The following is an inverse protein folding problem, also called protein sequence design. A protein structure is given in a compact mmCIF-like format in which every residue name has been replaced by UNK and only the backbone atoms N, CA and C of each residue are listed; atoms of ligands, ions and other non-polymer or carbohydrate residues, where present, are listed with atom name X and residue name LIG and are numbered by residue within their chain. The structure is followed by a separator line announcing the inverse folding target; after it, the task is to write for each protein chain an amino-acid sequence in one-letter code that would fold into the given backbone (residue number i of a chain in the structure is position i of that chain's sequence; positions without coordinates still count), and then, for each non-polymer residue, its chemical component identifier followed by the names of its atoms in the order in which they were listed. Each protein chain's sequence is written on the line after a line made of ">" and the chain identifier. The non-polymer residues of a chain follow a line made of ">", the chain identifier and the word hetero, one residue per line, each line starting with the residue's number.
data_IF_092977405716
#
_entry.id   IF_092977405716
#
_cell.length_a   1.000
_cell.length_b   1.000
_cell.length_c   1.000
_cell.angle_alpha   90.00
_cell.angle_beta   90.00
_cell.angle_gamma   90.00
#
_symmetry.space_group_name_H-M   'P 1'
#
loop_
_entity.id
_entity.type
_entity.pdbx_description
1 polymer ?
#
# COMPACT_ATOMS: atom_id res chain seq x y z
N UNK A 1 -30.29 16.78 56.69
CA UNK A 1 -30.80 15.73 55.76
C UNK A 1 -30.51 17.13 54.18
N UNK A 2 -30.48 18.13 54.12
CA UNK A 2 -30.19 19.07 53.41
C UNK A 2 -28.94 19.23 52.77
N UNK A 3 -27.96 19.11 53.69
CA UNK A 3 -26.27 18.87 53.44
C UNK A 3 -26.03 17.59 52.82
N UNK A 4 -26.73 16.80 53.24
CA UNK A 4 -26.27 15.23 52.86
C UNK A 4 -26.62 15.35 50.57
N UNK A 5 -28.22 15.74 50.32
CA UNK A 5 -28.66 16.20 49.14
C UNK A 5 -27.70 16.76 48.09
N UNK A 6 -27.02 18.17 48.95
CA UNK A 6 -26.28 18.50 48.33
C UNK A 6 -25.09 18.42 47.39
N UNK A 7 -24.54 17.40 47.81
CA UNK A 7 -23.16 16.51 48.35
C UNK A 7 -23.27 15.72 47.09
N UNK A 8 -24.32 14.84 47.45
CA UNK A 8 -25.07 13.93 46.52
C UNK A 8 -25.18 15.00 44.64
N UNK A 9 -25.43 16.03 44.81
CA UNK A 9 -25.34 16.73 43.38
C UNK A 9 -24.46 17.68 42.50
N UNK A 10 -23.28 17.78 43.67
CA UNK A 10 -21.93 17.94 43.45
C UNK A 10 -21.37 16.96 42.76
N UNK A 11 -21.67 15.56 43.08
CA UNK A 11 -20.51 14.54 42.43
C UNK A 11 -21.07 13.79 41.25
N UNK A 12 -22.38 14.41 40.64
CA UNK A 12 -22.78 14.03 39.23
C UNK A 12 -22.48 15.15 37.96
N UNK A 13 -21.80 16.25 38.78
CA UNK A 13 -21.54 17.32 37.72
C UNK A 13 -19.82 17.17 36.98
N UNK A 14 -18.83 15.90 37.62
CA UNK A 14 -18.14 15.90 37.22
C UNK A 14 -17.55 14.90 36.26
N UNK A 15 -18.13 14.86 35.25
CA UNK A 15 -18.28 13.46 34.40
C UNK A 15 -18.49 14.43 32.75
N UNK A 16 -18.50 15.28 32.26
CA UNK A 16 -18.72 15.26 30.79
C UNK A 16 -16.76 15.43 30.84
N UNK A 17 -16.30 14.52 30.07
CA UNK A 17 -15.09 14.80 29.29
C UNK A 17 -15.77 14.79 27.76
N UNK A 18 -14.82 16.04 27.60
CA UNK A 18 -14.98 16.60 26.17
C UNK A 18 -13.82 15.96 25.68
N UNK A 19 -14.38 15.06 24.74
CA UNK A 19 -13.65 13.93 23.37
C UNK A 19 -12.79 14.96 22.95
N UNK A 20 -11.77 15.53 23.05
CA UNK A 20 -11.29 16.24 22.06
C UNK A 20 -10.95 15.62 20.52
N UNK A 21 -11.94 16.60 19.62
CA UNK A 21 -11.29 16.19 18.15
C UNK A 21 -10.55 16.22 17.74
N UNK A 22 -9.29 16.27 18.21
CA UNK A 22 -7.78 16.87 18.17
C UNK A 22 -6.92 15.48 17.65
N UNK A 23 -7.65 14.40 17.51
CA UNK A 23 -6.85 13.09 17.93
C UNK A 23 -7.16 12.14 16.43
N UNK A 24 -7.58 12.69 15.65
CA UNK A 24 -7.99 12.12 13.94
C UNK A 24 -6.93 11.88 13.13
N UNK A 25 -6.05 13.57 13.33
CA UNK A 25 -5.35 13.84 12.75
C UNK A 25 -3.69 12.75 12.37
N UNK A 26 -3.76 11.94 13.47
CA UNK A 26 -2.27 11.05 13.96
C UNK A 26 -2.93 9.69 13.87
N UNK A 27 -3.88 9.09 13.03
CA UNK A 27 -4.29 7.98 13.04
C UNK A 27 -3.71 6.88 11.82
N UNK A 28 -2.55 6.63 11.83
CA UNK A 28 -1.96 5.69 10.96
C UNK A 28 -2.41 4.48 11.24
N UNK A 29 -2.61 3.80 9.81
CA UNK A 29 -3.44 2.49 9.68
C UNK A 29 -2.25 1.77 8.89
N UNK A 30 -2.15 0.46 9.46
CA UNK A 30 -1.10 -0.66 8.18
C UNK A 30 -2.25 -1.21 7.84
N UNK A 31 -1.92 -1.65 6.41
CA UNK A 31 -2.76 -2.66 5.69
C UNK A 31 -1.39 -3.70 4.87
N UNK A 32 -1.88 -5.02 5.74
CA UNK A 32 -1.22 -6.45 4.78
C UNK A 32 -1.11 -6.29 3.27
N UNK A 33 -0.20 -6.41 2.63
CA UNK A 33 0.08 -7.10 1.33
C UNK A 33 -0.09 -8.18 1.22
N UNK A 34 -1.73 -8.31 -0.07
CA UNK A 34 -2.22 -9.71 0.11
C UNK A 34 -1.50 -10.94 -0.77
N UNK A 35 -0.73 -11.69 -0.28
CA UNK A 35 -0.05 -12.74 -0.91
C UNK A 35 -0.69 -13.42 -1.99
N UNK A 36 -2.11 -13.10 -2.08
CA UNK A 36 -2.24 -13.16 -4.03
C UNK A 36 -2.48 -12.08 -4.42
N UNK A 37 -1.19 -10.92 -4.48
CA UNK A 37 -1.05 -9.81 -5.11
C UNK A 37 -0.48 -10.85 -6.19
N UNK A 38 -0.42 -10.26 -7.51
CA UNK A 38 0.30 -10.14 -8.77
C UNK A 38 1.27 -9.11 -9.06
N UNK A 39 1.94 -9.10 -10.15
CA UNK A 39 2.76 -8.46 -10.75
C UNK A 39 3.03 -8.67 -12.33
N UNK A 40 2.67 -8.40 -13.07
CA UNK A 40 2.40 -8.56 -14.68
C UNK A 40 2.84 -7.80 -15.78
N UNK A 41 4.39 -8.20 -16.55
CA UNK A 41 4.92 -7.01 -16.89
C UNK A 41 4.11 -7.82 -18.42
N UNK A 42 3.86 -6.89 -19.42
CA UNK A 42 3.23 -7.15 -21.07
C UNK A 42 4.16 -6.51 -21.57
N UNK A 43 4.26 -7.57 -22.90
CA UNK A 43 5.14 -6.89 -23.87
C UNK A 43 4.52 -7.60 -25.49
N UNK A 44 5.12 -6.67 -26.08
CA UNK A 44 4.87 -7.21 -27.80
C UNK A 44 6.51 -6.99 -28.40
N UNK A 45 6.65 -7.98 -29.52
CA UNK A 45 7.52 -7.66 -30.34
C UNK A 45 7.28 -7.55 -32.31
N UNK A 46 7.60 -7.66 -33.05
CA UNK A 46 7.30 -7.38 -34.18
C UNK A 46 6.13 -9.00 -34.39
N UNK A 47 6.90 -9.90 -33.67
CA UNK A 47 6.48 -11.33 -34.23
C UNK A 47 5.28 -11.69 -33.49
N UNK A 48 5.34 -11.32 -32.23
CA UNK A 48 4.57 -11.71 -30.86
C UNK A 48 4.62 -11.37 -29.84
N UNK A 49 3.34 -11.27 -28.83
CA UNK A 49 3.49 -10.65 -27.29
C UNK A 49 3.83 -11.58 -26.42
N UNK A 50 4.21 -11.14 -25.34
CA UNK A 50 4.84 -12.14 -24.22
C UNK A 50 4.27 -11.90 -22.97
N UNK A 51 4.20 -12.30 -22.11
CA UNK A 51 3.86 -11.95 -20.64
C UNK A 51 4.18 -12.82 -19.91
N UNK A 52 5.44 -11.98 -18.81
CA UNK A 52 5.68 -12.13 -17.56
C UNK A 52 5.70 -11.97 -16.35
N UNK A 53 5.37 -12.80 -15.13
CA UNK A 53 3.72 -12.89 -14.42
C UNK A 53 4.59 -13.13 -13.19
N UNK A 54 4.61 -12.60 -11.88
CA UNK A 54 4.65 -12.89 -10.45
C UNK A 54 2.85 -13.47 -9.97
N UNK A 55 2.76 -14.82 -9.60
CA UNK A 55 1.27 -14.75 -9.58
C UNK A 55 0.87 -14.37 -7.99
N UNK A 56 2.17 -14.55 -7.07
CA UNK A 56 1.61 -14.57 -5.69
C UNK A 56 3.08 -13.77 -5.24
N UNK A 57 3.04 -12.86 -4.12
CA UNK A 57 3.40 -12.17 -3.29
C UNK A 57 4.00 -13.32 -2.13
N UNK A 58 5.06 -13.66 -1.84
CA UNK A 58 5.75 -14.76 -0.94
C UNK A 58 6.28 -14.04 0.42
N UNK A 59 5.97 -12.83 0.58
CA UNK A 59 6.56 -12.28 1.71
C UNK A 59 5.19 -11.53 2.51
N UNK A 60 5.54 -10.86 3.75
CA UNK A 60 4.85 -10.40 4.65
C UNK A 60 5.12 -9.08 4.87
N UNK A 61 4.40 -7.65 3.95
CA UNK A 61 4.63 -6.66 3.94
C UNK A 61 3.68 -5.92 4.02
N UNK A 62 4.36 -5.05 4.52
CA UNK A 62 2.92 -3.43 5.52
C UNK A 62 3.34 -2.09 4.71
N UNK A 63 2.23 -1.53 4.32
CA UNK A 63 2.53 -0.22 3.98
C UNK A 63 1.22 0.63 4.90
N UNK A 64 1.89 1.38 5.42
CA UNK A 64 1.49 2.48 6.87
C UNK A 64 0.55 3.63 5.22
N UNK A 65 -0.56 3.61 5.72
CA UNK A 65 -1.34 4.72 5.51
C UNK A 65 -2.20 6.38 6.58
N UNK A 66 -1.62 7.37 6.20
CA UNK A 66 -1.97 8.22 6.32
C UNK A 66 -2.53 9.11 5.72
N UNK A 67 -3.01 10.84 6.27
CA UNK A 67 -3.63 11.60 5.83
C UNK A 67 -2.31 12.81 5.69
N UNK A 68 -2.28 13.44 4.61
CA UNK A 68 -2.02 15.13 4.37
C UNK A 68 -2.77 15.97 5.22
N UNK A 69 -1.95 17.28 5.06
CA UNK A 69 -3.06 18.65 5.63
C UNK A 69 -3.79 18.84 4.95
N UNK A 70 -3.99 18.49 3.71
CA UNK A 70 -5.21 18.57 2.47
C UNK A 70 -6.07 17.63 2.63
N UNK A 71 -5.98 16.69 3.17
CA UNK A 71 -7.03 15.27 3.49
C UNK A 71 -6.41 14.05 2.49
N UNK A 72 -5.34 14.61 1.44
CA UNK A 72 -5.15 13.63 0.74
C UNK A 72 -4.55 12.29 1.23
N UNK A 73 -4.82 10.81 0.58
CA UNK A 73 -4.36 9.42 1.62
C UNK A 73 -3.16 9.23 0.84
N UNK A 74 -1.75 9.80 2.13
CA UNK A 74 -0.31 8.99 1.58
C UNK A 74 -0.10 7.64 1.99
N UNK A 75 0.37 7.20 1.39
CA UNK A 75 1.21 6.21 1.60
C UNK A 75 2.41 5.97 1.61
N UNK A 76 3.13 4.74 2.99
CA UNK A 76 4.44 4.77 2.96
C UNK A 76 4.69 3.17 2.96
N UNK A 77 5.75 2.74 2.39
CA UNK A 77 5.67 1.31 2.49
C UNK A 77 6.60 0.84 1.01
N UNK A 78 7.34 0.25 1.04
CA UNK A 78 8.38 -0.20 -0.17
C UNK A 78 8.33 -1.86 -0.26
N UNK A 79 7.66 -2.36 -1.38
CA UNK A 79 8.09 -3.78 -1.31
C UNK A 79 8.65 -4.34 -2.64
N UNK A 80 9.56 -5.11 -2.18
CA UNK A 80 10.57 -5.55 -2.79
C UNK A 80 10.47 -7.12 -3.62
N UNK A 81 10.47 -7.20 -4.43
CA UNK A 81 10.15 -8.01 -5.64
C UNK A 81 11.36 -8.93 -6.05
N UNK A 82 11.31 -9.38 -6.33
CA UNK A 82 12.95 -10.32 -6.41
C UNK A 82 12.83 -10.47 -8.29
N UNK A 83 13.57 -10.30 -8.55
CA UNK A 83 13.24 -10.52 -10.21
C UNK A 83 13.52 -12.13 -10.79
N UNK A 84 14.57 -12.87 -9.82
CA UNK A 84 14.26 -14.03 -10.11
C UNK A 84 13.14 -15.08 -10.10
N UNK A 85 12.07 -14.61 -10.07
CA UNK A 85 10.53 -15.03 -9.56
C UNK A 85 9.82 -15.02 -11.05
N UNK A 86 9.97 -13.78 -11.53
CA UNK A 86 9.55 -13.66 -13.16
C UNK A 86 9.34 -15.04 -13.94
N UNK A 87 8.24 -15.61 -14.23
CA UNK A 87 8.16 -16.20 -15.50
C UNK A 87 7.34 -15.80 -16.10
N UNK A 88 7.83 -15.99 -17.82
CA UNK A 88 7.41 -15.66 -19.39
C UNK A 88 6.79 -16.72 -19.87
N UNK A 89 6.51 -17.72 -19.03
CA UNK A 89 5.87 -19.38 -19.80
C UNK A 89 6.46 -19.49 -20.53
N UNK A 90 7.77 -19.20 -20.88
CA UNK A 90 8.64 -19.19 -22.16
C UNK A 90 10.31 -19.27 -21.37
N UNK A 91 11.42 -20.43 -21.69
CA UNK A 91 12.02 -20.45 -20.48
C UNK A 91 13.31 -19.08 -21.07
N UNK A 92 13.37 -19.33 -22.73
CA UNK A 92 14.47 -18.26 -22.94
C UNK A 92 13.81 -16.64 -22.98
N UNK A 93 12.59 -16.65 -22.84
CA UNK A 93 11.73 -15.24 -23.22
C UNK A 93 12.22 -14.85 -21.31
N UNK A 94 11.95 -15.77 -19.98
CA UNK A 94 12.02 -15.43 -18.74
C UNK A 94 13.59 -15.25 -18.62
N UNK A 95 14.82 -15.95 -19.09
CA UNK A 95 16.09 -16.13 -18.95
C UNK A 95 16.33 -14.52 -19.41
N UNK A 96 15.72 -13.99 -20.68
CA UNK A 96 16.39 -12.83 -21.41
C UNK A 96 15.99 -11.07 -20.53
N UNK A 97 14.83 -11.90 -20.08
CA UNK A 97 13.61 -10.64 -19.22
C UNK A 97 14.89 -9.89 -17.86
N UNK A 98 15.14 -11.72 -17.28
CA UNK A 98 16.42 -11.29 -15.93
C UNK A 98 17.57 -10.75 -15.98
N UNK A 99 17.99 -11.37 -17.44
CA UNK A 99 18.88 -10.77 -17.96
C UNK A 99 19.34 -9.40 -18.11
N UNK A 100 18.07 -8.91 -18.62
CA UNK A 100 18.13 -7.06 -19.36
C UNK A 100 17.77 -6.87 -17.57
N UNK A 101 16.98 -7.04 -17.06
CA UNK A 101 16.80 -6.21 -15.78
C UNK A 101 18.18 -6.74 -14.61
N UNK A 102 19.16 -7.53 -14.87
CA UNK A 102 20.53 -7.72 -14.33
C UNK A 102 20.19 -8.30 -13.04
N UNK A 103 19.63 -9.35 -13.24
CA UNK A 103 19.35 -9.68 -11.43
C UNK A 103 20.43 -9.91 -10.92
N UNK A 104 21.97 -10.77 -11.63
CA UNK A 104 22.67 -10.40 -10.40
C UNK A 104 23.16 -8.94 -9.81
N UNK A 105 23.04 -8.24 -10.72
CA UNK A 105 23.52 -6.56 -10.08
C UNK A 105 22.28 -6.18 -9.05
N UNK A 106 21.33 -6.40 -9.51
CA UNK A 106 19.86 -5.71 -9.46
C UNK A 106 19.08 -6.90 -9.08
N UNK A 107 19.18 -7.42 -8.07
CA UNK A 107 17.90 -8.54 -7.57
C UNK A 107 16.55 -8.60 -7.73
N UNK A 108 16.40 -7.30 -6.98
CA UNK A 108 15.09 -6.98 -6.51
C UNK A 108 14.81 -5.78 -7.18
N UNK A 109 13.42 -5.72 -7.68
CA UNK A 109 12.91 -4.36 -8.62
C UNK A 109 11.87 -4.10 -6.64
N UNK A 110 11.92 -2.60 -6.97
CA UNK A 110 11.29 -1.91 -5.32
C UNK A 110 10.12 -0.81 -5.66
N UNK A 111 9.11 -1.39 -5.34
CA UNK A 111 8.12 -0.52 -5.33
C UNK A 111 7.62 0.15 -4.33
N UNK A 112 7.74 1.61 -4.68
CA UNK A 112 7.46 2.40 -3.38
C UNK A 112 6.50 3.07 -3.76
N UNK A 113 5.54 2.65 -2.64
CA UNK A 113 4.06 3.73 -2.10
C UNK A 113 3.97 4.94 -1.89
N UNK A 114 3.10 5.57 -2.73
CA UNK A 114 3.41 7.31 -2.76
C UNK A 114 2.11 7.83 -2.43
N UNK A 115 0.92 7.57 -2.51
CA UNK A 115 -0.76 8.22 -2.44
C UNK A 115 -1.91 7.17 -3.24
N UNK A 116 -2.89 7.66 -2.60
CA UNK A 116 -4.23 6.97 -3.25
C UNK A 116 -4.58 8.50 -4.02
N UNK A 117 -5.21 8.50 -5.51
CA UNK A 117 -5.90 9.57 -5.85
C UNK A 117 -7.70 8.98 -5.51
N UNK A 118 -8.09 10.26 -5.12
CA UNK A 118 -9.58 10.07 -4.28
C UNK A 118 -10.88 9.63 -5.00
N UNK A 119 -11.27 9.13 -4.34
CA UNK A 119 -12.66 7.93 -5.05
C UNK A 119 -13.75 9.19 -5.21
N UNK A 120 -14.01 8.87 -6.30
CA UNK A 120 -14.98 9.94 -6.87
C UNK A 120 -16.19 9.29 -6.86
N UNK A 121 -16.29 7.43 -6.32
CA UNK A 121 -17.82 6.97 -6.27
C UNK A 121 -17.60 5.55 -5.33
N UNK A 122 -18.12 5.73 -4.13
CA UNK A 122 -17.79 4.44 -3.31
C UNK A 122 -19.27 3.63 -3.31
N UNK A 123 -19.95 3.66 -4.13
CA UNK A 123 -21.04 3.22 -4.49
C UNK A 123 -21.17 1.88 -4.87
N UNK A 124 -19.64 1.51 -5.36
CA UNK A 124 -19.71 -0.15 -5.84
C UNK A 124 -17.87 -0.72 -5.60
N UNK A 125 -17.82 -1.56 -6.05
CA UNK A 125 -16.15 -1.99 -5.45
C UNK A 125 -14.87 -1.47 -6.26
N UNK A 126 -14.64 -0.31 -6.13
CA UNK A 126 -14.26 0.66 -6.93
C UNK A 126 -13.04 0.42 -7.11
N UNK A 127 -12.38 0.42 -8.13
CA UNK A 127 -11.13 0.94 -8.54
C UNK A 127 -10.21 1.98 -7.78
N UNK A 128 -9.44 1.80 -7.07
CA UNK A 128 -8.75 2.75 -6.39
C UNK A 128 -7.51 2.43 -7.60
N UNK A 129 -7.27 4.19 -8.19
CA UNK A 129 -5.98 4.74 -8.56
C UNK A 129 -4.97 5.04 -7.39
N UNK A 130 -3.85 4.60 -7.59
CA UNK A 130 -2.50 5.46 -6.85
C UNK A 130 -1.36 5.85 -7.69
N UNK A 131 -0.56 6.44 -7.30
CA UNK A 131 0.69 7.08 -7.53
C UNK A 131 1.87 6.38 -6.65
N UNK A 132 2.80 5.53 -7.61
CA UNK A 132 3.82 4.43 -7.15
C UNK A 132 5.38 4.69 -7.74
N UNK A 133 6.21 4.67 -7.14
CA UNK A 133 7.44 4.79 -7.86
C UNK A 133 8.20 3.49 -8.12
N UNK A 134 8.35 3.72 -9.29
CA UNK A 134 9.17 1.63 -9.41
C UNK A 134 10.53 1.79 -9.69
N UNK A 135 11.57 1.37 -9.19
CA UNK A 135 12.80 1.27 -9.33
C UNK A 135 13.54 -0.42 -10.10
N UNK A 136 13.58 0.25 -10.96
CA UNK A 136 13.97 -1.59 -12.33
C UNK A 136 15.59 -1.32 -12.31
N UNK A 137 16.15 -1.99 -12.38
CA UNK A 137 17.62 -2.75 -12.47
C UNK A 137 18.51 -0.79 -12.21
N UNK A 138 18.55 -0.23 -11.13
CA UNK A 138 19.11 0.80 -10.51
C UNK A 138 18.54 1.73 -10.75
N UNK A 139 17.38 2.01 -11.62
CA UNK A 139 16.76 3.22 -12.05
C UNK A 139 15.44 3.50 -11.60
N UNK A 140 15.13 4.44 -11.38
CA UNK A 140 13.83 5.31 -10.51
C UNK A 140 13.11 5.82 -11.51
#
# INVERSE_FOLDING_TARGET
>A
MKTILILLLAFTLTSLKIVDKTDFKNRSTKWLISENSSLIVNGSTNISKFSCTILRYPKTDTIQISLDKTNNILLSGTVNIEVKNFDCNNYMMTKELRKTLKENEFPYLHIKFISLKEITNITQKSNMKGVVEIEIAGVA
#
